data_IF_373293914440
#
_entry.id   IF_373293914440
#
_cell.length_a   1.000
_cell.length_b   1.000
_cell.length_c   1.000
_cell.angle_alpha   90.00
_cell.angle_beta   90.00
_cell.angle_gamma   90.00
#
_symmetry.space_group_name_H-M   'P 1'
#
loop_
_entity.id
_entity.type
_entity.pdbx_description
1 polymer ?
#
# COMPACT_ATOMS: atom_id res chain seq x y z
N UNK A 1 -3.74 21.36 -21.46
CA UNK A 1 -4.11 21.82 -20.19
C UNK A 1 -2.75 22.81 -19.91
N UNK A 2 -2.93 23.77 -18.80
CA UNK A 2 -1.91 23.96 -18.03
C UNK A 2 -1.39 23.15 -16.77
N UNK A 3 -0.54 23.21 -16.76
CA UNK A 3 -0.18 22.40 -15.16
C UNK A 3 0.62 23.49 -14.39
N UNK A 4 -0.53 24.01 -13.00
CA UNK A 4 0.35 24.21 -11.95
C UNK A 4 0.65 23.95 -10.99
N UNK A 5 1.76 24.21 -10.67
CA UNK A 5 2.79 23.64 -9.76
C UNK A 5 2.36 24.14 -8.12
N UNK A 6 2.07 23.68 -6.97
CA UNK A 6 2.18 23.73 -5.48
C UNK A 6 2.84 23.11 -4.98
N UNK A 7 3.76 23.58 -3.57
CA UNK A 7 4.46 23.08 -3.02
C UNK A 7 4.30 23.04 -1.24
N UNK A 8 4.67 21.97 -0.86
CA UNK A 8 4.44 22.12 0.89
C UNK A 8 6.34 21.75 0.71
N UNK A 9 6.94 21.15 2.33
CA UNK A 9 7.87 21.75 2.72
C UNK A 9 8.83 20.52 1.81
N UNK A 10 7.94 19.22 1.41
CA UNK A 10 8.73 18.01 1.47
C UNK A 10 8.03 17.63 -0.22
N UNK A 11 7.40 18.03 -0.69
CA UNK A 11 6.48 17.78 -1.60
C UNK A 11 6.17 18.79 -2.62
N UNK A 12 6.75 18.24 -4.20
CA UNK A 12 5.78 19.62 -5.29
C UNK A 12 4.57 18.48 -5.41
N UNK A 13 3.59 19.05 -5.73
CA UNK A 13 2.69 18.93 -6.60
C UNK A 13 2.05 19.67 -8.10
N UNK A 14 2.04 18.54 -9.11
CA UNK A 14 1.52 18.93 -10.12
C UNK A 14 0.06 18.68 -10.65
N UNK A 15 -1.19 19.92 -10.23
CA UNK A 15 -2.51 19.30 -11.20
C UNK A 15 -2.73 20.65 -12.19
N UNK A 16 -3.86 20.30 -11.99
CA UNK A 16 -5.01 21.32 -13.20
C UNK A 16 -5.60 22.15 -12.13
N UNK A 17 -5.66 23.55 -12.44
CA UNK A 17 -6.02 24.66 -11.53
C UNK A 17 -7.75 24.53 -10.64
N UNK A 18 -7.88 23.43 -11.56
CA UNK A 18 -9.45 23.11 -11.09
C UNK A 18 -9.28 22.25 -9.76
N UNK A 19 -8.31 21.87 -9.07
CA UNK A 19 -7.79 20.96 -8.06
C UNK A 19 -7.34 21.53 -6.71
N UNK A 20 -7.27 23.04 -6.95
CA UNK A 20 -6.40 23.74 -6.26
C UNK A 20 -7.03 23.08 -4.11
N UNK A 21 -8.01 22.89 -3.74
CA UNK A 21 -8.83 22.94 -2.81
C UNK A 21 -8.17 21.25 -2.04
N UNK A 22 -8.44 20.57 -3.30
CA UNK A 22 -8.38 18.94 -3.55
C UNK A 22 -6.91 18.67 -2.75
N UNK A 23 -6.30 19.50 -3.30
CA UNK A 23 -4.45 19.67 -3.55
C UNK A 23 -3.94 19.94 -1.84
N UNK A 24 -4.45 20.69 -1.63
CA UNK A 24 -4.19 20.89 0.01
C UNK A 24 -4.50 19.80 1.12
N UNK A 25 -5.56 18.93 1.16
CA UNK A 25 -5.35 17.82 1.63
C UNK A 25 -4.56 16.83 1.44
N UNK A 26 -4.31 16.85 0.46
CA UNK A 26 -3.66 15.99 -0.10
C UNK A 26 -1.74 15.93 0.89
N UNK A 27 -1.97 17.47 0.12
CA UNK A 27 -0.29 17.45 0.96
C UNK A 27 -0.30 17.15 2.29
N UNK A 28 -1.19 17.94 2.77
CA UNK A 28 -1.23 18.44 4.17
C UNK A 28 -1.20 16.43 4.85
N UNK A 29 -2.15 15.19 4.13
CA UNK A 29 -1.85 14.19 4.43
C UNK A 29 -0.48 13.55 4.25
N UNK A 30 0.14 13.73 3.32
CA UNK A 30 1.46 13.49 2.80
C UNK A 30 2.94 13.92 3.50
N UNK A 31 2.29 15.24 4.50
CA UNK A 31 3.49 15.72 5.27
C UNK A 31 3.37 14.44 6.61
N UNK A 32 1.95 15.19 7.21
CA UNK A 32 1.45 14.33 8.48
C UNK A 32 2.07 12.68 8.34
N UNK A 33 1.73 11.91 7.17
CA UNK A 33 2.46 10.76 6.93
C UNK A 33 3.85 10.84 7.44
N UNK A 34 4.64 11.81 6.22
CA UNK A 34 6.19 11.68 6.26
C UNK A 34 6.48 11.62 8.15
N UNK A 35 6.44 12.74 8.65
CA UNK A 35 6.46 13.10 9.97
C UNK A 35 5.81 11.90 10.79
N UNK A 36 5.35 11.14 10.62
CA UNK A 36 4.70 9.69 11.77
C UNK A 36 5.94 9.11 11.30
N UNK A 37 6.59 8.35 10.01
CA UNK A 37 7.34 7.39 9.14
C UNK A 37 8.80 7.78 9.44
N UNK A 38 9.25 8.87 9.57
CA UNK A 38 10.53 9.82 10.09
C UNK A 38 10.94 8.95 11.20
N UNK A 39 10.06 8.66 12.51
CA UNK A 39 10.63 8.35 13.41
C UNK A 39 10.40 7.13 13.26
N UNK A 40 9.95 5.96 12.45
CA UNK A 40 10.20 4.72 12.34
C UNK A 40 11.18 4.04 11.15
N UNK A 41 11.26 5.12 9.93
CA UNK A 41 12.04 4.46 8.93
C UNK A 41 13.35 4.93 8.96
N UNK A 42 14.63 4.58 8.50
CA UNK A 42 16.48 4.80 7.85
C UNK A 42 15.92 5.86 7.21
N UNK A 43 15.40 5.54 6.45
CA UNK A 43 15.80 6.84 4.86
C UNK A 43 14.25 7.17 4.59
N UNK A 44 13.86 8.41 4.06
CA UNK A 44 12.59 8.93 3.81
C UNK A 44 12.99 9.70 2.41
N UNK A 45 12.32 9.74 1.16
CA UNK A 45 12.55 10.26 0.19
C UNK A 45 12.20 11.64 0.38
N UNK A 46 13.15 12.57 -0.53
CA UNK A 46 12.97 13.69 -0.41
C UNK A 46 12.58 14.20 -1.71
N UNK A 47 11.83 15.37 -2.01
CA UNK A 47 11.79 15.99 -3.26
C UNK A 47 10.67 15.58 -3.76
N UNK A 48 9.65 14.73 -3.67
CA UNK A 48 8.82 13.32 -3.94
C UNK A 48 7.94 14.56 -4.86
N UNK A 49 7.65 14.59 -6.02
CA UNK A 49 6.37 15.19 -6.53
C UNK A 49 5.26 13.92 -6.59
N UNK A 50 4.03 14.89 -6.60
CA UNK A 50 2.62 14.31 -6.71
C UNK A 50 2.02 14.99 -7.95
N UNK A 51 1.80 14.36 -8.71
CA UNK A 51 0.75 14.15 -10.26
C UNK A 51 -0.65 13.85 -9.41
N UNK A 52 -1.55 14.34 -9.75
CA UNK A 52 -3.08 14.48 -9.79
C UNK A 52 -3.53 14.27 -11.22
N UNK A 53 -4.14 12.93 -11.70
CA UNK A 53 -5.07 13.38 -12.73
C UNK A 53 -6.44 13.14 -12.41
N UNK A 54 -6.61 13.81 -13.64
CA UNK A 54 -8.42 14.10 -14.10
C UNK A 54 -9.10 12.97 -14.30
N UNK A 55 -8.26 12.33 -14.48
CA UNK A 55 -8.92 10.67 -15.30
C UNK A 55 -8.07 9.64 -14.93
N UNK A 56 -8.47 8.26 -14.86
CA UNK A 56 -8.15 7.17 -15.72
C UNK A 56 -7.17 7.05 -16.27
N UNK A 57 -7.72 7.84 -17.59
CA UNK A 57 -7.05 7.24 -18.95
C UNK A 57 -5.50 7.80 -18.92
N UNK A 58 -5.80 9.14 -18.16
CA UNK A 58 -4.20 9.90 -17.75
C UNK A 58 -3.43 9.47 -16.98
N UNK A 59 -4.08 8.81 -15.88
CA UNK A 59 -3.12 7.59 -14.93
C UNK A 59 -2.77 6.53 -15.90
N UNK A 60 -3.56 6.01 -16.64
CA UNK A 60 -3.07 4.72 -17.18
C UNK A 60 -2.30 5.02 -18.32
N UNK A 61 -2.10 6.17 -18.99
CA UNK A 61 -0.79 6.75 -19.97
C UNK A 61 0.12 7.07 -19.31
N UNK A 62 -0.14 7.52 -18.16
CA UNK A 62 1.41 8.18 -16.94
C UNK A 62 2.19 6.88 -17.37
N UNK A 63 1.82 5.79 -17.32
CA UNK A 63 2.64 4.14 -16.78
C UNK A 63 2.15 3.17 -17.36
N UNK A 64 1.93 2.99 -18.79
CA UNK A 64 1.00 1.88 -19.20
C UNK A 64 1.19 0.59 -19.36
N UNK A 65 2.47 0.15 -18.83
CA UNK A 65 2.81 -1.16 -18.62
C UNK A 65 1.69 -2.12 -16.85
N UNK A 66 2.06 -1.03 -16.26
CA UNK A 66 1.37 -1.32 -14.65
C UNK A 66 0.02 -1.48 -15.05
N UNK A 67 -1.17 -0.76 -15.36
CA UNK A 67 -2.52 -1.51 -16.09
C UNK A 67 -2.36 -2.85 -16.65
N UNK A 68 -1.59 -3.04 -17.39
CA UNK A 68 -1.71 -4.25 -18.37
C UNK A 68 -0.93 -5.39 -17.31
N UNK A 69 0.07 -5.26 -16.60
CA UNK A 69 0.93 -6.12 -15.39
C UNK A 69 -0.56 -6.62 -14.79
N UNK A 70 -1.04 -5.24 -13.55
CA UNK A 70 -2.78 -5.80 -13.01
C UNK A 70 -3.50 -6.46 -13.35
N UNK A 71 -3.82 -6.21 -14.82
CA UNK A 71 -4.85 -6.74 -15.46
C UNK A 71 -4.78 -8.79 -15.45
N UNK A 72 -3.34 -8.66 -15.58
CA UNK A 72 -3.09 -10.71 -15.88
C UNK A 72 -2.81 -10.52 -14.31
N UNK A 73 -2.26 -9.98 -13.47
CA UNK A 73 -1.70 -10.18 -11.83
C UNK A 73 -3.38 -10.34 -10.90
N UNK A 74 -3.73 -9.08 -10.93
CA UNK A 74 -4.81 -8.75 -9.93
C UNK A 74 -6.20 -8.44 -10.78
N UNK A 75 -6.78 -8.80 -11.75
CA UNK A 75 -7.89 -8.50 -12.63
C UNK A 75 -8.87 -8.01 -11.45
N UNK A 76 -9.45 -8.94 -10.64
CA UNK A 76 -10.31 -7.72 -9.20
C UNK A 76 -9.69 -6.72 -8.59
N UNK A 77 -8.69 -6.46 -8.69
CA UNK A 77 -7.61 -5.25 -7.88
C UNK A 77 -8.09 -3.79 -8.81
N UNK A 78 -8.03 -4.27 -10.41
CA UNK A 78 -8.59 -3.26 -11.53
C UNK A 78 -9.20 -2.14 -11.11
N UNK A 79 -10.38 -2.64 -10.76
CA UNK A 79 -11.29 -1.27 -10.38
C UNK A 79 -10.95 -0.53 -8.87
N UNK A 80 -9.85 -1.20 -8.12
CA UNK A 80 -9.32 -0.37 -6.64
C UNK A 80 -8.17 0.59 -7.43
N UNK A 81 -7.59 0.39 -8.94
CA UNK A 81 -6.32 1.21 -9.13
C UNK A 81 -6.64 2.10 -9.23
N UNK A 82 -6.31 3.32 -7.98
CA UNK A 82 -6.29 4.94 -7.83
C UNK A 82 -5.00 5.62 -7.52
N UNK A 83 -3.65 5.17 -8.22
CA UNK A 83 -2.29 5.55 -8.28
C UNK A 83 -1.38 4.57 -8.61
N UNK A 84 -0.32 5.14 -8.53
CA UNK A 84 1.33 3.92 -8.17
C UNK A 84 2.02 5.12 -8.23
N UNK A 85 3.13 4.55 -7.44
CA UNK A 85 4.26 5.20 -7.24
C UNK A 85 4.95 4.96 -8.35
N UNK A 86 6.23 6.04 -8.93
CA UNK A 86 6.89 5.91 -9.44
C UNK A 86 8.46 6.06 -8.71
N UNK A 87 9.55 6.18 -9.32
CA UNK A 87 10.74 6.85 -9.14
C UNK A 87 10.86 8.12 -8.36
N UNK A 88 10.82 8.63 -7.07
CA UNK A 88 10.28 9.92 -6.74
C UNK A 88 9.00 10.58 -7.28
N UNK A 89 8.20 10.13 -7.62
CA UNK A 89 6.54 11.02 -7.90
C UNK A 89 5.73 9.76 -7.80
N UNK A 90 4.79 10.42 -7.12
CA UNK A 90 3.29 9.76 -6.96
C UNK A 90 2.58 9.92 -7.55
N UNK A 91 1.74 9.06 -8.79
CA UNK A 91 0.78 8.86 -9.54
C UNK A 91 -0.67 8.92 -8.96
N UNK A 92 -1.81 9.96 -9.04
CA UNK A 92 -2.95 9.35 -8.17
C UNK A 92 -4.14 10.07 -8.76
N UNK A 93 -5.25 9.30 -8.41
CA UNK A 93 -6.23 10.38 -9.10
C UNK A 93 -6.75 11.15 -8.46
N UNK A 94 -7.08 12.61 -8.55
CA UNK A 94 -7.44 13.34 -7.87
C UNK A 94 -8.91 13.22 -7.06
N UNK A 95 -8.65 13.67 -5.54
CA UNK A 95 -9.51 13.22 -4.37
C UNK A 95 -11.08 12.94 -4.68
N UNK A 96 -11.45 14.02 -5.67
CA UNK A 96 -13.17 13.62 -6.00
C UNK A 96 -13.31 12.55 -6.50
N UNK A 97 -12.32 12.06 -7.69
CA UNK A 97 -12.40 11.09 -8.45
C UNK A 97 -12.53 9.59 -7.55
N UNK A 98 -11.45 9.55 -6.50
CA UNK A 98 -11.14 9.01 -5.60
C UNK A 98 -12.39 8.83 -4.40
N UNK A 99 -13.30 9.76 -4.37
CA UNK A 99 -14.58 9.40 -3.55
C UNK A 99 -15.74 9.03 -4.56
N UNK A 100 -15.85 9.43 -5.92
CA UNK A 100 -16.35 8.96 -6.69
C UNK A 100 -16.68 7.19 -6.78
N UNK A 101 -15.25 7.14 -7.00
CA UNK A 101 -15.06 5.40 -6.89
C UNK A 101 -15.29 4.58 -5.38
N UNK A 102 -15.31 5.02 -4.74
CA UNK A 102 -15.76 3.91 -3.39
C UNK A 102 -17.03 3.18 -3.55
N UNK A 103 -17.09 2.29 -3.24
CA UNK A 103 -17.93 1.17 -3.01
C UNK A 103 -18.87 1.82 -2.13
N UNK A 104 -20.13 0.67 -2.19
CA UNK A 104 -21.26 1.85 -0.87
C UNK A 104 -20.94 1.03 0.24
N UNK A 105 -20.10 1.04 0.60
CA UNK A 105 -19.69 -0.10 1.71
C UNK A 105 -18.89 0.44 3.07
N UNK A 106 -18.88 0.86 3.96
CA UNK A 106 -18.07 1.40 4.93
C UNK A 106 -16.58 1.23 5.14
N UNK A 107 -15.71 2.42 5.07
CA UNK A 107 -14.42 2.57 4.86
C UNK A 107 -14.20 2.48 3.39
N UNK A 108 -14.91 2.19 2.42
CA UNK A 108 -14.04 2.34 1.09
C UNK A 108 -13.86 3.72 0.88
N UNK A 109 -14.27 4.50 0.87
CA UNK A 109 -14.23 5.85 0.63
C UNK A 109 -12.70 6.41 1.59
N UNK A 110 -12.75 6.37 2.53
CA UNK A 110 -11.47 6.46 3.41
C UNK A 110 -10.56 5.31 2.62
N UNK A 111 -10.63 4.37 2.37
CA UNK A 111 -8.75 3.53 2.07
C UNK A 111 -8.91 4.52 0.74
N UNK A 112 -9.60 4.67 0.19
CA UNK A 112 -9.23 5.77 -1.63
C UNK A 112 -8.62 6.70 -1.05
N UNK A 113 -9.46 7.23 -0.26
CA UNK A 113 -8.67 8.56 0.24
C UNK A 113 -7.27 8.69 0.97
N UNK A 114 -6.64 7.77 1.20
CA UNK A 114 -5.82 7.56 1.65
C UNK A 114 -4.71 6.61 0.73
N UNK A 115 -5.03 6.93 -0.54
CA UNK A 115 -3.99 5.89 -1.81
C UNK A 115 -2.89 7.36 -1.60
N UNK A 116 -2.78 8.53 -1.58
CA UNK A 116 -1.54 8.83 -1.97
C UNK A 116 -0.92 9.22 -0.70
N UNK A 117 -0.95 8.59 0.60
CA UNK A 117 -0.31 8.65 1.72
C UNK A 117 0.63 6.84 1.50
N UNK A 118 -0.76 5.70 1.07
CA UNK A 118 -0.17 4.18 0.82
C UNK A 118 0.91 4.17 -0.23
N UNK A 119 0.98 5.14 -1.17
CA UNK A 119 2.10 5.05 -1.88
C UNK A 119 3.08 5.71 -1.55
N UNK A 120 3.38 6.85 -1.17
CA UNK A 120 4.07 7.65 0.08
C UNK A 120 5.22 6.25 0.81
N UNK A 121 3.96 5.68 1.17
CA UNK A 121 5.01 4.48 2.11
C UNK A 121 5.45 3.68 1.12
N UNK A 122 4.85 2.82 0.39
CA UNK A 122 5.77 2.40 -0.67
C UNK A 122 7.10 3.19 -0.86
N UNK A 123 7.12 4.15 -1.46
CA UNK A 123 8.60 5.11 -1.89
C UNK A 123 9.50 4.60 -0.41
N UNK A 124 8.84 5.07 0.61
CA UNK A 124 9.79 4.79 2.04
C UNK A 124 10.28 3.57 2.33
N UNK A 125 9.43 2.45 1.90
CA UNK A 125 9.50 1.19 2.44
C UNK A 125 10.53 1.01 1.06
N UNK A 126 10.24 0.98 -0.21
CA UNK A 126 11.42 1.29 -0.98
C UNK A 126 13.21 1.50 -1.07
N UNK A 127 12.67 2.94 -0.23
CA UNK A 127 14.22 3.60 -0.20
C UNK A 127 14.91 2.62 0.77
N UNK A 128 14.33 2.21 1.83
CA UNK A 128 14.64 1.22 3.03
C UNK A 128 14.85 -0.14 2.32
N UNK A 129 14.16 -0.42 1.21
CA UNK A 129 14.66 -1.69 0.83
C UNK A 129 14.58 -1.99 -0.66
N UNK A 130 16.00 -1.45 -1.29
CA UNK A 130 16.09 -1.42 -2.64
C UNK A 130 15.56 -2.71 -3.50
N UNK A 131 15.17 -4.06 -3.00
CA UNK A 131 14.77 -4.64 -3.47
C UNK A 131 13.61 -5.28 -4.40
N UNK A 132 12.79 -4.11 -3.55
CA UNK A 132 11.31 -3.48 -3.40
C UNK A 132 10.75 -2.18 -4.23
N UNK A 133 9.62 -2.28 -5.34
CA UNK A 133 9.73 -1.25 -6.29
C UNK A 133 8.87 -0.29 -5.26
N UNK A 134 8.83 0.87 -5.87
CA UNK A 134 9.76 1.67 -7.00
C UNK A 134 11.23 1.41 -6.68
N UNK A 135 11.77 1.38 -8.12
CA UNK A 135 11.38 1.52 -9.49
C UNK A 135 10.60 0.71 -10.00
N UNK A 136 9.56 -0.23 -10.99
CA UNK A 136 9.38 -1.01 -11.69
C UNK A 136 10.23 -1.34 -12.89
N UNK A 137 10.82 -2.44 -12.47
CA UNK A 137 11.82 -3.45 -13.65
C UNK A 137 11.42 -4.52 -13.40
N UNK A 138 11.62 -5.73 -14.25
CA UNK A 138 11.38 -7.13 -14.56
C UNK A 138 11.95 -7.84 -13.42
N UNK A 139 12.70 -7.35 -12.20
CA UNK A 139 13.72 -7.98 -11.46
C UNK A 139 12.76 -7.41 -10.58
N UNK A 140 12.63 -6.27 -9.92
CA UNK A 140 11.34 -6.02 -8.85
C UNK A 140 10.33 -6.80 -9.00
N UNK A 141 9.73 -6.37 -10.43
CA UNK A 141 8.36 -7.11 -10.38
C UNK A 141 7.88 -8.29 -9.73
N UNK A 142 8.90 -8.90 -10.56
CA UNK A 142 8.92 -10.97 -10.26
C UNK A 142 9.49 -10.92 -8.39
N UNK A 143 10.48 -10.15 -8.18
CA UNK A 143 10.39 -9.96 -6.78
C UNK A 143 9.84 -9.10 -5.80
N UNK A 144 8.89 -8.39 -6.81
CA UNK A 144 7.47 -7.52 -5.65
C UNK A 144 6.38 -8.54 -5.40
N UNK A 145 6.07 -9.83 -6.96
CA UNK A 145 5.25 -10.65 -6.76
C UNK A 145 5.80 -11.61 -6.13
N UNK A 146 6.28 -12.27 -5.79
CA UNK A 146 6.81 -13.24 -4.39
C UNK A 146 6.54 -12.82 -3.56
N UNK A 147 6.64 -11.02 -2.90
CA UNK A 147 6.78 -10.67 -1.81
C UNK A 147 5.29 -9.53 -1.68
N UNK A 148 4.11 -9.82 -2.58
CA UNK A 148 3.21 -8.77 -3.04
C UNK A 148 2.51 -8.67 -1.72
N UNK A 149 2.30 -9.73 -0.65
CA UNK A 149 1.69 -9.17 0.90
C UNK A 149 2.34 -8.43 1.70
N UNK A 150 3.61 -8.35 1.62
CA UNK A 150 4.91 -7.36 2.49
C UNK A 150 4.92 -5.68 1.42
N UNK A 151 4.88 -6.03 0.31
CA UNK A 151 4.94 -4.52 -0.45
C UNK A 151 3.32 -4.05 -0.35
N UNK A 152 2.67 -4.68 -0.96
CA UNK A 152 1.05 -3.90 -0.48
C UNK A 152 1.00 -3.63 1.01
N UNK A 153 1.21 -4.99 1.72
CA UNK A 153 1.22 -5.08 3.40
C UNK A 153 0.97 -4.11 4.22
N UNK A 154 2.57 -3.38 4.14
CA UNK A 154 3.57 -2.23 4.67
C UNK A 154 2.73 -0.94 4.23
N UNK A 155 2.68 -1.07 2.76
CA UNK A 155 1.75 0.70 2.41
C UNK A 155 0.61 0.77 2.93
N UNK A 156 -0.54 -0.50 2.93
CA UNK A 156 -1.54 -0.25 4.02
C UNK A 156 -1.45 -0.10 5.21
N UNK A 157 -0.47 -0.97 5.74
CA UNK A 157 -0.75 -0.29 7.28
C UNK A 157 0.11 0.45 7.54
N UNK A 158 1.21 1.01 7.07
CA UNK A 158 1.08 2.21 7.39
C UNK A 158 1.16 3.81 7.03
N UNK A 159 0.14 3.46 6.24
CA UNK A 159 -0.74 4.50 5.44
C UNK A 159 -2.01 4.41 6.64
N UNK A 160 -2.44 3.36 7.13
CA UNK A 160 -3.70 3.29 7.69
C UNK A 160 -4.93 2.48 7.00
N UNK A 161 -4.83 2.03 5.66
CA UNK A 161 -5.65 1.81 4.92
C UNK A 161 -6.03 0.74 5.84
N UNK A 162 -5.44 -0.26 6.35
CA UNK A 162 -5.28 -1.41 7.37
C UNK A 162 -6.88 -0.93 8.36
N UNK A 163 -6.83 -0.33 8.90
CA UNK A 163 -7.99 -0.08 9.82
C UNK A 163 -9.17 0.22 9.08
N UNK A 164 -9.16 0.44 7.39
CA UNK A 164 -10.50 0.48 6.80
C UNK A 164 -10.65 -0.37 5.99
N UNK A 165 -9.63 -1.84 5.92
CA UNK A 165 -10.45 -2.51 5.16
C UNK A 165 -11.20 -3.86 5.90
N UNK A 166 -11.97 -3.72 6.91
CA UNK A 166 -12.69 -5.08 7.42
C UNK A 166 -14.07 -5.45 6.85
N UNK A 167 -15.12 -4.40 6.10
CA UNK A 167 -15.72 -5.36 5.51
C UNK A 167 -15.56 -6.16 4.35
N UNK A 168 -14.25 -5.44 3.43
CA UNK A 168 -13.94 -6.07 2.02
C UNK A 168 -13.22 -7.61 3.18
N UNK A 169 -12.53 -7.71 3.92
CA UNK A 169 -11.67 -8.91 4.51
C UNK A 169 -13.01 -9.67 5.25
N UNK A 170 -14.22 -9.23 5.74
CA UNK A 170 -15.52 -9.80 5.99
C UNK A 170 -16.08 -10.77 4.68
N UNK A 171 -16.17 -9.93 3.96
CA UNK A 171 -16.97 -10.46 2.33
C UNK A 171 -16.03 -11.39 2.09
N UNK A 172 -14.42 -11.27 1.43
CA UNK A 172 -13.76 -12.13 1.29
C UNK A 172 -13.39 -13.67 2.03
N UNK A 173 -13.56 -13.67 3.51
CA UNK A 173 -13.74 -14.37 4.23
C UNK A 173 -15.06 -15.38 3.80
N UNK A 174 -15.96 -14.57 3.90
CA UNK A 174 -17.64 -15.45 3.30
C UNK A 174 -17.83 -16.06 2.00
N UNK A 175 -17.17 -15.49 0.72
CA UNK A 175 -17.19 -15.23 -0.61
C UNK A 175 -15.70 -16.21 -1.07
N UNK A 176 -15.13 -16.77 -0.45
CA UNK A 176 -13.79 -17.35 -0.99
C UNK A 176 -13.22 -18.61 0.16
N UNK A 177 -12.66 -19.15 -0.91
CA UNK A 177 -11.87 -20.50 0.11
C UNK A 177 -10.78 -19.92 0.82
N UNK A 178 -10.38 -20.40 2.07
CA UNK A 178 -9.51 -20.34 2.78
C UNK A 178 -8.01 -19.41 2.74
N UNK A 179 -7.72 -18.25 3.25
CA UNK A 179 -6.59 -17.55 1.97
C UNK A 179 -5.51 -18.13 2.60
N UNK A 180 -4.21 -17.90 1.83
CA UNK A 180 -3.22 -18.29 2.57
C UNK A 180 -2.06 -17.90 3.08
N UNK A 181 -1.55 -18.54 4.18
CA UNK A 181 -0.30 -17.53 4.68
C UNK A 181 1.12 -17.70 4.18
N UNK A 182 1.55 -16.87 4.26
CA UNK A 182 1.20 -15.35 3.88
C UNK A 182 0.80 -15.05 2.25
N UNK A 183 -0.39 -14.30 2.42
CA UNK A 183 -1.47 -13.75 1.06
C UNK A 183 -0.49 -14.13 0.06
N UNK A 184 -1.09 -14.45 -0.73
CA UNK A 184 -0.54 -14.72 -1.93
C UNK A 184 -1.20 -13.45 -3.05
N UNK A 185 -0.47 -13.48 -4.28
CA UNK A 185 -0.81 -12.13 -4.99
C UNK A 185 -2.12 -11.80 -4.92
N UNK A 186 -3.18 -12.59 -5.17
CA UNK A 186 -4.30 -12.01 -5.19
C UNK A 186 -5.12 -11.79 -4.35
N UNK A 187 -4.75 -12.03 -2.93
CA UNK A 187 -5.26 -11.48 -1.61
C UNK A 187 -4.12 -10.59 -1.40
N UNK A 188 -3.00 -10.59 -1.98
CA UNK A 188 -2.02 -10.03 -1.33
C UNK A 188 -2.12 -8.09 -1.05
N UNK A 189 -3.17 -7.43 -1.92
CA UNK A 189 -3.38 -6.08 -2.01
C UNK A 189 -4.78 -5.76 -0.79
N UNK A 190 -5.48 -6.89 -0.05
CA UNK A 190 -6.75 -6.76 0.59
C UNK A 190 -6.31 -7.18 2.02
N UNK A 191 -5.40 -8.51 2.45
CA UNK A 191 -4.80 -9.18 3.07
C UNK A 191 -3.55 -9.02 3.99
N UNK A 192 -2.83 -7.93 3.27
CA UNK A 192 -1.15 -7.96 3.21
C UNK A 192 -1.07 -7.64 4.59
N UNK A 193 -1.99 -6.71 4.90
CA UNK A 193 -1.88 -5.48 5.46
C UNK A 193 -2.57 -5.47 7.14
N UNK A 194 -3.19 -6.88 7.30
CA UNK A 194 -3.58 -7.74 8.55
C UNK A 194 -2.33 -8.11 8.70
N UNK A 195 -1.22 -8.91 8.17
CA UNK A 195 -0.22 -9.72 8.63
C UNK A 195 0.84 -8.79 9.16
N UNK A 196 1.13 -7.35 8.31
CA UNK A 196 1.78 -6.39 8.78
C UNK A 196 1.19 -5.93 10.53
N UNK A 197 0.27 -6.06 10.68
CA UNK A 197 -0.93 -5.72 11.45
C UNK A 197 -0.67 -6.83 12.53
N UNK A 198 -0.74 -8.00 12.35
CA UNK A 198 -0.35 -8.68 13.24
C UNK A 198 1.01 -9.08 14.11
N UNK A 199 2.10 -8.64 13.05
CA UNK A 199 3.29 -8.14 13.66
C UNK A 199 3.80 -7.03 14.06
N UNK A 200 2.98 -6.27 14.47
CA UNK A 200 2.92 -4.89 15.04
C UNK A 200 2.44 -5.35 16.08
N UNK A 201 1.04 -6.47 16.72
CA UNK A 201 0.66 -6.32 17.70
C UNK A 201 1.43 -7.52 18.90
N UNK A 202 2.04 -8.14 17.55
CA UNK A 202 2.33 -9.67 18.63
C UNK A 202 3.88 -9.24 19.02
N UNK A 203 4.79 -8.51 18.10
CA UNK A 203 6.09 -8.02 18.13
C UNK A 203 6.98 -6.71 18.16
N UNK A 204 5.27 -6.07 18.41
CA UNK A 204 5.44 -4.46 18.26
C UNK A 204 6.10 -3.60 17.16
N UNK A 205 5.72 -2.40 17.15
CA UNK A 205 5.78 -1.82 15.61
C UNK A 205 7.25 -1.90 14.84
N UNK A 206 8.71 -1.63 15.89
CA UNK A 206 9.93 -1.78 15.19
C UNK A 206 9.84 -3.52 14.42
N UNK A 207 9.10 -4.08 15.08
CA UNK A 207 9.46 -5.30 14.37
C UNK A 207 8.31 -5.46 12.67
N UNK A 208 7.07 -4.75 12.62
CA UNK A 208 6.81 -4.83 11.33
C UNK A 208 7.76 -3.39 10.73
N UNK A 209 8.84 -2.30 10.92
CA UNK A 209 9.55 -1.60 10.64
C UNK A 209 10.68 -2.13 9.85
N UNK A 210 11.21 -3.05 10.84
CA UNK A 210 12.39 -4.17 10.40
C UNK A 210 12.20 -5.32 9.18
N UNK A 211 11.24 -5.65 9.28
CA UNK A 211 10.44 -6.52 7.98
C UNK A 211 9.90 -5.90 6.79
N UNK A 212 9.68 -4.55 6.93
CA UNK A 212 9.68 -3.65 5.42
C UNK A 212 11.03 -3.59 4.95
N UNK A 213 11.98 -2.99 5.95
CA UNK A 213 13.59 -3.24 5.76
C UNK A 213 14.24 -4.07 5.23
N UNK A 214 13.78 -5.18 5.47
CA UNK A 214 14.62 -6.12 5.04
C UNK A 214 13.80 -7.50 4.74
N UNK A 215 14.71 -8.06 3.56
CA UNK A 215 14.12 -9.57 3.07
C UNK A 215 14.95 -10.19 3.43
N UNK A 216 15.11 -11.27 4.18
CA UNK A 216 15.99 -12.58 4.46
C UNK A 216 15.70 -13.38 3.65
N UNK A 217 17.27 -14.17 3.46
CA UNK A 217 17.64 -15.12 1.91
C UNK A 217 16.55 -16.22 1.62
N UNK A 218 16.18 -16.67 2.94
CA UNK A 218 14.63 -17.94 3.24
C UNK A 218 13.22 -17.49 1.98
N UNK A 219 13.43 -16.23 2.19
CA UNK A 219 11.98 -15.97 1.43
C UNK A 219 10.99 -15.58 2.11
N UNK A 220 9.71 -15.36 1.82
CA UNK A 220 8.51 -14.78 2.68
C UNK A 220 8.26 -15.81 3.88
N UNK A 221 7.72 -17.23 4.21
CA UNK A 221 7.78 -17.91 4.87
C UNK A 221 8.75 -17.65 6.30
N UNK A 222 10.20 -17.67 5.55
CA UNK A 222 11.10 -17.86 6.72
C UNK A 222 11.42 -16.23 7.29
N UNK A 223 11.08 -15.18 6.33
CA UNK A 223 10.79 -13.71 6.84
C UNK A 223 9.88 -13.68 8.31
N UNK A 224 8.27 -14.24 7.93
CA UNK A 224 7.57 -14.20 8.92
C UNK A 224 8.01 -15.21 10.57
N UNK A 225 8.78 -16.41 9.94
CA UNK A 225 9.65 -17.49 11.30
C UNK A 225 10.60 -16.41 12.31
N UNK A 226 11.20 -15.91 10.94
CA UNK A 226 12.30 -14.75 11.78
C UNK A 226 11.74 -13.65 12.13
N UNK A 227 10.62 -12.91 12.02
CA UNK A 227 10.09 -12.17 12.68
C UNK A 227 9.25 -12.40 14.24
N UNK A 228 8.71 -13.76 13.51
CA UNK A 228 7.99 -14.55 14.70
C UNK A 228 8.84 -15.38 15.97
N UNK A 229 10.14 -14.68 16.29
CA UNK A 229 11.05 -15.00 17.01
C UNK A 229 11.42 -16.87 17.04
N UNK A 230 11.24 -17.26 15.76
CA UNK A 230 11.13 -18.98 15.17
C UNK A 230 10.18 -19.36 15.71
N UNK A 231 8.90 -18.84 16.14
CA UNK A 231 7.50 -19.86 15.84
C UNK A 231 7.52 -20.09 15.20
N UNK A 232 6.84 -21.94 15.16
CA UNK A 232 6.30 -22.44 13.86
C UNK A 232 5.37 -21.93 13.80
N UNK A 233 5.54 -21.86 11.35
CA UNK A 233 4.59 -20.91 10.99
C UNK A 233 3.26 -21.79 10.88
N UNK A 234 2.93 -22.83 11.09
CA UNK A 234 1.48 -23.19 11.54
C UNK A 234 0.99 -22.58 12.71
N UNK A 235 1.47 -22.47 13.58
CA UNK A 235 1.54 -21.32 14.97
C UNK A 235 0.62 -19.99 14.14
N UNK A 236 1.90 -19.58 14.07
CA UNK A 236 1.35 -18.08 13.02
C UNK A 236 0.16 -17.94 12.38
N UNK A 237 0.15 -18.61 11.28
CA UNK A 237 -0.82 -18.95 10.82
C UNK A 237 -2.17 -19.17 11.24
N UNK A 238 -2.48 -19.42 12.80
CA UNK A 238 -3.54 -19.78 13.61
C UNK A 238 -3.77 -18.73 14.29
N UNK A 239 -2.48 -17.87 14.33
CA UNK A 239 -3.10 -16.22 15.02
C UNK A 239 -3.74 -15.46 14.16
N UNK A 240 -2.89 -15.43 12.75
CA UNK A 240 -3.88 -14.50 11.61
C UNK A 240 -4.57 -14.96 11.36
N UNK A 241 -5.01 -16.29 11.27
CA UNK A 241 -6.62 -16.39 11.37
C UNK A 241 -7.52 -16.34 12.07
N UNK A 242 -7.37 -16.15 13.77
CA UNK A 242 -7.86 -15.38 14.43
C UNK A 242 -7.84 -14.57 14.70
N UNK A 243 -7.04 -13.43 13.95
CA UNK A 243 -6.89 -11.92 14.22
C UNK A 243 -7.80 -11.60 12.77
N UNK A 244 -7.75 -12.55 11.60
CA UNK A 244 -8.64 -12.08 10.35
C UNK A 244 -10.14 -12.15 11.19
N UNK A 245 -10.64 -13.09 11.77
CA UNK A 245 -11.85 -13.39 12.32
C UNK A 245 -12.48 -12.39 12.88
N UNK A 246 -11.53 -11.66 14.28
CA UNK A 246 -11.60 -10.28 14.92
C UNK A 246 -12.10 -9.14 13.71
N UNK A 247 -11.28 -9.01 12.77
CA UNK A 247 -11.10 -7.80 12.23
C UNK A 247 -12.69 -7.93 11.28
N UNK A 248 -13.00 -9.09 11.13
CA UNK A 248 -13.93 -9.40 10.42
C UNK A 248 -15.46 -9.31 11.12
N UNK A 249 -15.51 -9.55 12.53
CA UNK A 249 -16.20 -8.82 12.95
C UNK A 249 -17.22 -10.62 13.64
N UNK A 250 -16.33 -11.85 13.22
CA UNK A 250 -16.47 -13.35 13.43
C UNK A 250 -16.49 -13.67 14.89
#
# INVERSE_FOLDING_TARGET
MAWTETSSPNFTARHADSHEDDLRGVLELLEETRERLGNAFPALPENVTVVLHDSRLELELAQPFLPLMRRITTPAARRYLAGWAGRGALHVLAPRLLAERAANVEGSREMLLLTPAALYCQLVVAASNPAFPPPWNPRSTIRGARWAWLVAGAAQWFSGQTAHARPAIARRLREGSQPDFPPRLRDAVLLGGTVVDLVAREEGELAAVKLACGLPAGGPRQALVEVFEGRALTHSEGTWRAHLARIAGQ
#
